data_IF_026320053631
#
_entry.id   IF_026320053631
#
_cell.length_a   1.000
_cell.length_b   1.000
_cell.length_c   1.000
_cell.angle_alpha   90.00
_cell.angle_beta   90.00
_cell.angle_gamma   90.00
#
_symmetry.space_group_name_H-M   'P 1'
#
loop_
_entity.id
_entity.type
_entity.pdbx_description
1 polymer ?
#
# COMPACT_ATOMS: atom_id res chain seq x y z
N UNK A 1 26.99 -43.84 -9.29
CA UNK A 1 27.57 -42.88 -9.50
C UNK A 1 28.11 -41.75 -10.69
N UNK A 2 26.96 -40.92 -10.83
CA UNK A 2 27.47 -39.97 -11.55
C UNK A 2 26.86 -38.54 -11.31
N UNK A 3 27.84 -37.99 -10.96
CA UNK A 3 28.23 -36.24 -10.51
C UNK A 3 27.64 -35.24 -11.15
N UNK A 4 26.46 -34.81 -10.36
CA UNK A 4 26.68 -33.26 -10.15
C UNK A 4 26.76 -32.19 -11.03
N UNK A 5 25.80 -32.11 -12.32
CA UNK A 5 25.61 -31.24 -13.12
C UNK A 5 24.26 -30.70 -12.71
N UNK A 6 23.75 -30.07 -11.94
CA UNK A 6 23.57 -28.75 -11.21
C UNK A 6 23.57 -27.35 -11.71
N UNK A 7 23.05 -26.81 -13.13
CA UNK A 7 24.08 -25.98 -13.67
C UNK A 7 23.35 -24.49 -12.67
N UNK A 8 24.73 -24.06 -12.61
CA UNK A 8 24.62 -22.70 -11.83
C UNK A 8 23.89 -21.22 -12.65
N UNK A 9 22.22 -21.33 -13.10
CA UNK A 9 21.37 -20.58 -13.98
C UNK A 9 20.53 -20.53 -13.57
N UNK A 10 20.38 -20.73 -12.13
CA UNK A 10 18.72 -20.51 -11.74
C UNK A 10 19.24 -19.25 -10.63
N UNK A 11 20.23 -18.13 -10.47
CA UNK A 11 20.16 -17.47 -9.63
C UNK A 11 20.73 -15.95 -10.29
N UNK A 12 19.91 -15.06 -10.35
CA UNK A 12 19.80 -13.77 -10.61
C UNK A 12 18.86 -13.86 -12.04
N UNK A 13 17.45 -13.80 -12.30
CA UNK A 13 16.52 -12.94 -12.65
C UNK A 13 16.18 -12.23 -11.23
N UNK A 14 17.03 -10.96 -11.12
CA UNK A 14 16.25 -9.79 -10.03
C UNK A 14 14.57 -10.55 -10.39
N UNK A 15 13.98 -10.97 -10.08
CA UNK A 15 12.21 -10.38 -10.25
C UNK A 15 12.14 -8.92 -9.64
N UNK A 16 12.02 -8.16 -10.66
CA UNK A 16 11.30 -6.70 -10.09
C UNK A 16 10.15 -6.75 -9.58
N UNK A 17 9.59 -7.07 -8.72
CA UNK A 17 8.31 -7.20 -8.46
C UNK A 17 8.26 -5.58 -8.01
N UNK A 18 7.11 -5.57 -8.63
CA UNK A 18 6.04 -4.16 -8.92
C UNK A 18 5.59 -3.90 -7.52
N UNK A 19 6.02 -2.68 -6.80
CA UNK A 19 5.87 -2.02 -5.65
C UNK A 19 4.54 -1.52 -5.86
N UNK A 20 3.55 -2.16 -5.56
CA UNK A 20 2.30 -1.54 -5.81
C UNK A 20 1.58 -1.00 -4.15
N UNK A 21 1.48 0.40 -4.88
CA UNK A 21 0.78 1.10 -3.88
C UNK A 21 -0.83 1.92 -3.93
N UNK A 22 -2.13 1.44 -3.13
CA UNK A 22 -2.94 2.10 -3.33
C UNK A 22 -2.88 2.90 -2.70
N UNK A 23 -3.62 4.36 -2.75
CA UNK A 23 -3.77 5.95 -2.34
C UNK A 23 -4.79 6.32 -2.61
N UNK A 24 -5.72 6.02 -1.22
CA UNK A 24 -7.45 7.15 -1.26
C UNK A 24 -6.72 8.74 -0.50
N UNK A 25 -7.67 9.08 -1.83
CA UNK A 25 -7.48 11.08 -0.89
C UNK A 25 -8.86 11.21 -0.98
N UNK A 26 -9.19 12.07 0.53
CA UNK A 26 -10.25 12.28 0.56
C UNK A 26 -11.46 11.41 1.65
N UNK A 27 -12.67 11.70 1.42
CA UNK A 27 -14.48 11.09 2.38
C UNK A 27 -13.78 9.68 1.29
N UNK A 28 -14.43 9.96 -0.06
CA UNK A 28 -14.96 8.96 -1.53
C UNK A 28 -13.48 7.56 -1.06
N UNK A 29 -12.23 8.34 -1.17
CA UNK A 29 -11.23 7.69 -1.60
C UNK A 29 -10.68 6.68 -0.44
N UNK A 30 -11.37 7.47 1.01
CA UNK A 30 -10.72 6.63 2.54
C UNK A 30 -11.60 5.65 2.08
N UNK A 31 -12.89 5.75 1.96
CA UNK A 31 -13.86 4.18 1.62
C UNK A 31 -13.63 3.73 1.25
N UNK A 32 -13.38 3.74 -0.10
CA UNK A 32 -12.79 2.81 -1.01
C UNK A 32 -11.37 2.04 -0.19
N UNK A 33 -10.30 3.01 0.06
CA UNK A 33 -9.35 1.89 0.54
C UNK A 33 -9.28 0.94 1.77
N UNK A 34 -10.39 1.43 2.72
CA UNK A 34 -11.17 0.44 4.15
C UNK A 34 -11.90 -0.56 3.30
N UNK A 35 -12.76 -0.42 2.59
CA UNK A 35 -13.40 -1.58 1.77
C UNK A 35 -12.34 -2.66 1.15
N UNK A 36 -11.52 -2.13 0.33
CA UNK A 36 -10.20 -2.92 -0.14
C UNK A 36 -9.89 -3.30 0.63
N UNK A 37 -9.44 -2.79 2.04
CA UNK A 37 -9.01 -3.60 3.12
C UNK A 37 -9.70 -4.85 3.82
N UNK A 38 -10.99 -4.62 3.91
CA UNK A 38 -11.73 -5.45 4.59
C UNK A 38 -12.26 -6.67 3.14
N UNK A 39 -12.28 -6.53 2.18
CA UNK A 39 -12.18 -7.45 0.87
C UNK A 39 -11.03 -8.23 0.78
N UNK A 40 -10.05 -7.58 1.86
CA UNK A 40 -9.11 -8.56 1.92
C UNK A 40 -7.61 -8.50 0.63
N UNK A 41 -7.92 -7.18 -0.32
CA UNK A 41 -7.08 -7.24 -0.97
C UNK A 41 -5.33 -7.36 -0.50
N UNK A 42 -4.64 -7.97 -1.94
CA UNK A 42 -3.51 -8.68 -0.73
C UNK A 42 -2.32 -7.73 -2.04
N UNK A 43 -1.27 -7.89 -1.52
CA UNK A 43 -0.30 -7.59 -2.42
C UNK A 43 0.26 -5.75 -2.76
N UNK A 44 -0.84 -4.79 -2.02
CA UNK A 44 -0.54 -3.51 -1.86
C UNK A 44 -0.54 -2.88 -0.58
N UNK A 45 0.48 -1.87 -0.86
CA UNK A 45 0.41 -0.89 0.49
C UNK A 45 -1.04 0.17 0.14
N UNK A 46 -1.51 0.26 1.81
CA UNK A 46 -2.43 0.93 1.30
C UNK A 46 -2.10 2.16 1.96
N UNK A 47 -2.63 3.37 1.35
CA UNK A 47 -2.29 5.40 2.39
C UNK A 47 -3.64 5.85 1.89
N UNK A 48 -4.00 6.70 3.31
CA UNK A 48 -5.27 7.20 3.57
C UNK A 48 -4.57 8.39 3.22
N UNK A 49 -5.52 9.53 2.95
CA UNK A 49 -4.63 10.88 2.52
C UNK A 49 -6.10 11.71 2.99
N UNK A 50 -6.14 13.30 3.54
CA UNK A 50 -7.21 13.83 3.90
C UNK A 50 -6.60 14.95 4.68
N UNK A 51 -7.62 16.23 4.65
CA UNK A 51 -7.49 17.29 5.44
C UNK A 51 -8.11 16.86 6.78
N UNK A 52 -8.97 16.48 6.48
CA UNK A 52 -9.33 15.95 8.04
C UNK A 52 -9.04 14.89 9.21
N UNK A 53 -8.40 15.35 10.32
CA UNK A 53 -7.43 14.31 10.68
C UNK A 53 -8.73 13.53 11.41
N UNK A 54 -10.01 13.87 11.91
CA UNK A 54 -10.94 12.72 12.43
C UNK A 54 -11.02 11.45 11.29
N UNK A 55 -11.52 12.22 9.92
CA UNK A 55 -11.48 11.02 9.01
C UNK A 55 -10.79 10.62 9.27
N UNK A 56 -9.12 10.65 8.80
CA UNK A 56 -7.85 9.52 8.97
C UNK A 56 -8.06 8.67 10.12
N UNK A 57 -8.03 9.11 10.98
CA UNK A 57 -7.80 8.60 12.64
C UNK A 57 -9.25 7.33 12.22
N UNK A 58 -9.84 7.21 11.99
CA UNK A 58 -11.19 6.34 11.34
C UNK A 58 -11.19 5.34 10.52
N UNK A 59 -9.75 5.85 9.80
CA UNK A 59 -9.18 5.00 8.37
C UNK A 59 -8.37 3.79 8.99
N UNK A 60 -8.83 2.47 8.01
CA UNK A 60 -8.33 1.00 8.23
C UNK A 60 -6.61 0.72 8.04
N UNK A 61 -6.48 2.00 6.91
CA UNK A 61 -5.34 2.23 6.11
C UNK A 61 -3.99 2.37 6.92
N UNK A 62 -3.17 1.48 6.72
CA UNK A 62 -2.06 1.35 7.45
C UNK A 62 -1.29 3.28 7.43
N UNK A 63 -1.06 3.06 6.58
CA UNK A 63 -0.47 4.44 6.51
C UNK A 63 -1.62 5.77 6.78
N UNK A 64 -1.45 6.54 7.55
CA UNK A 64 -2.15 7.89 7.08
C UNK A 64 -1.19 8.87 7.20
N UNK A 65 -1.79 10.67 6.47
CA UNK A 65 -1.26 11.14 5.87
C UNK A 65 -2.38 12.53 5.70
N UNK A 66 -2.04 13.67 6.41
CA UNK A 66 -3.12 14.62 6.83
C UNK A 66 -2.87 15.79 6.05
N UNK A 67 -3.74 16.50 4.75
CA UNK A 67 -2.86 17.33 4.07
C UNK A 67 -3.23 18.65 4.84
N UNK A 68 -2.66 19.81 4.30
CA UNK A 68 -2.64 21.19 4.72
C UNK A 68 -2.87 21.39 5.69
N UNK A 69 -1.94 20.82 6.58
CA UNK A 69 -1.55 20.70 8.32
C UNK A 69 -1.78 22.45 8.37
N UNK A 70 -1.06 23.00 7.74
CA UNK A 70 -0.96 25.00 7.68
C UNK A 70 -1.21 24.96 6.84
N UNK A 71 -2.85 25.24 6.20
CA UNK A 71 -3.35 26.07 5.27
C UNK A 71 -4.67 25.58 5.77
N UNK A 72 -5.11 24.15 5.76
CA UNK A 72 -6.43 24.20 6.45
C UNK A 72 -6.22 24.04 7.92
N UNK A 73 -7.69 23.65 8.96
CA UNK A 73 -7.95 24.03 10.35
C UNK A 73 -7.78 22.44 10.57
N UNK A 74 -7.60 21.52 9.94
CA UNK A 74 -7.70 20.32 10.43
C UNK A 74 -9.01 19.77 8.91
#
# INVERSE_FOLDING_TARGET
MAKERTTHRDTELLEVQAVLKVVGVGGGGGNAVNRMIEVGVQGVEFIAMNTDAQVLNKSRAPIKMQLGVGITRG
#
